data_IF_806911695180
#
_entry.id   IF_806911695180
#
_cell.length_a   1.000
_cell.length_b   1.000
_cell.length_c   1.000
_cell.angle_alpha   90.00
_cell.angle_beta   90.00
_cell.angle_gamma   90.00
#
_symmetry.space_group_name_H-M   'P 1'
#
loop_
_entity.id
_entity.type
_entity.pdbx_description
1 polymer ?
#
# COMPACT_ATOMS: atom_id res chain seq x y z
N UNK A 1 -66.37 -73.74 51.52
CA UNK A 1 -65.12 -73.27 50.83
C UNK A 1 -64.34 -72.19 51.44
N UNK A 2 -63.34 -72.56 52.03
CA UNK A 2 -62.66 -71.41 52.70
C UNK A 2 -61.99 -70.16 51.99
N UNK A 3 -62.51 -68.89 52.49
CA UNK A 3 -62.63 -67.70 51.71
C UNK A 3 -61.22 -67.34 51.44
N UNK A 4 -60.28 -68.03 52.40
CA UNK A 4 -58.33 -68.16 52.37
C UNK A 4 -58.28 -68.71 51.19
N UNK A 5 -58.42 -69.77 50.25
CA UNK A 5 -57.90 -70.60 49.52
C UNK A 5 -58.38 -69.61 47.73
N UNK A 6 -59.51 -69.18 47.86
CA UNK A 6 -59.65 -68.12 46.85
C UNK A 6 -58.94 -66.70 46.70
N UNK A 7 -58.38 -66.14 48.36
CA UNK A 7 -57.93 -65.06 47.81
C UNK A 7 -56.17 -65.18 47.94
N UNK A 8 -55.93 -66.70 48.16
CA UNK A 8 -54.60 -67.17 47.95
C UNK A 8 -54.30 -67.17 45.94
N UNK A 9 -55.38 -68.18 45.40
CA UNK A 9 -55.66 -68.03 43.82
C UNK A 9 -55.49 -66.75 43.34
N UNK A 10 -56.51 -65.44 43.89
CA UNK A 10 -56.73 -64.10 43.08
C UNK A 10 -54.76 -63.55 43.35
N UNK A 11 -54.49 -63.65 44.32
CA UNK A 11 -53.31 -63.16 44.43
C UNK A 11 -52.33 -64.03 43.58
N UNK A 12 -51.90 -65.15 43.38
CA UNK A 12 -50.85 -65.81 43.11
C UNK A 12 -51.76 -65.51 41.27
N UNK A 13 -52.59 -65.40 40.68
CA UNK A 13 -53.18 -64.82 39.13
C UNK A 13 -52.56 -63.81 39.07
N UNK A 14 -52.74 -62.35 40.29
CA UNK A 14 -52.47 -61.18 40.09
C UNK A 14 -50.91 -61.29 40.21
N UNK A 15 -50.22 -61.89 41.03
CA UNK A 15 -48.77 -62.05 40.77
C UNK A 15 -47.98 -62.41 39.31
N UNK A 16 -48.74 -63.33 38.86
CA UNK A 16 -48.38 -64.09 37.70
C UNK A 16 -48.67 -62.85 36.37
N UNK A 17 -49.59 -62.32 35.99
CA UNK A 17 -50.13 -60.79 35.46
C UNK A 17 -49.49 -59.98 35.61
N UNK A 18 -48.92 -59.31 36.77
CA UNK A 18 -47.67 -58.58 37.19
C UNK A 18 -46.88 -58.87 36.25
N UNK A 19 -45.98 -60.06 36.82
CA UNK A 19 -44.98 -60.66 36.04
C UNK A 19 -45.17 -60.83 34.58
N UNK A 20 -45.91 -60.89 33.85
CA UNK A 20 -46.11 -60.71 32.61
C UNK A 20 -46.34 -59.72 32.07
N UNK A 21 -46.74 -58.64 32.49
CA UNK A 21 -46.77 -57.36 32.55
C UNK A 21 -45.52 -56.75 32.41
N UNK A 22 -44.73 -56.87 33.69
CA UNK A 22 -43.53 -56.69 33.55
C UNK A 22 -42.57 -57.04 32.40
N UNK A 23 -42.69 -58.22 32.17
CA UNK A 23 -41.68 -58.63 31.06
C UNK A 23 -42.28 -57.84 29.57
N UNK A 24 -43.55 -57.57 29.43
CA UNK A 24 -43.79 -57.44 28.31
C UNK A 24 -43.15 -55.34 28.21
N UNK A 25 -43.47 -54.83 29.34
CA UNK A 25 -42.30 -53.64 29.38
C UNK A 25 -41.00 -54.17 29.06
N UNK A 26 -40.46 -54.59 29.63
CA UNK A 26 -38.61 -54.73 29.56
C UNK A 26 -38.79 -54.86 28.17
N UNK A 27 -39.63 -55.73 27.19
CA UNK A 27 -39.03 -56.19 25.70
C UNK A 27 -39.80 -54.80 24.63
N UNK A 28 -40.47 -53.95 25.44
CA UNK A 28 -41.28 -53.02 24.97
C UNK A 28 -40.24 -51.73 24.72
N UNK A 29 -39.39 -51.46 26.15
CA UNK A 29 -38.06 -50.55 26.44
C UNK A 29 -37.01 -50.83 25.58
N UNK A 30 -36.86 -51.99 24.89
CA UNK A 30 -35.67 -52.55 24.22
C UNK A 30 -35.65 -52.13 23.04
N UNK A 31 -36.64 -51.62 22.34
CA UNK A 31 -37.41 -51.42 21.07
C UNK A 31 -36.98 -50.18 20.16
N UNK A 32 -36.90 -49.36 21.39
CA UNK A 32 -37.13 -48.03 21.22
C UNK A 32 -35.69 -46.99 21.47
N UNK A 33 -34.36 -48.05 21.60
CA UNK A 33 -32.67 -47.60 21.24
C UNK A 33 -32.43 -47.65 19.97
N UNK A 34 -32.78 -46.88 19.14
CA UNK A 34 -32.17 -46.63 17.62
C UNK A 34 -31.22 -46.02 18.30
N UNK A 35 -30.03 -46.61 17.50
CA UNK A 35 -28.85 -46.09 17.95
C UNK A 35 -29.03 -44.65 17.45
N UNK A 36 -28.81 -43.78 17.47
CA UNK A 36 -28.43 -42.52 17.80
C UNK A 36 -27.52 -42.30 16.14
N UNK A 37 -27.59 -41.78 14.71
CA UNK A 37 -26.90 -42.17 14.06
C UNK A 37 -25.58 -41.10 14.13
N UNK A 38 -24.49 -41.23 13.45
CA UNK A 38 -23.29 -40.75 13.42
C UNK A 38 -23.79 -39.16 13.81
N UNK A 39 -22.90 -38.15 14.13
CA UNK A 39 -23.39 -36.82 13.84
C UNK A 39 -22.34 -36.47 12.16
N UNK A 40 -23.53 -35.88 11.55
CA UNK A 40 -23.38 -35.73 9.98
C UNK A 40 -21.77 -35.11 10.27
N UNK A 41 -20.68 -35.35 8.99
CA UNK A 41 -19.75 -34.63 8.65
C UNK A 41 -19.75 -33.10 8.30
N UNK A 42 -18.95 -32.18 9.48
CA UNK A 42 -19.41 -30.51 9.13
C UNK A 42 -19.08 -30.23 7.65
N UNK A 43 -20.43 -29.50 7.57
CA UNK A 43 -20.17 -29.17 5.86
C UNK A 43 -19.46 -28.35 5.42
N UNK A 44 -19.00 -28.15 4.15
CA UNK A 44 -17.54 -27.31 3.21
C UNK A 44 -17.86 -26.37 3.75
N UNK A 45 -16.93 -25.36 4.12
CA UNK A 45 -16.63 -24.13 4.04
C UNK A 45 -17.44 -23.24 3.26
N UNK A 46 -17.54 -22.34 3.20
CA UNK A 46 -18.93 -21.46 2.60
C UNK A 46 -17.51 -21.11 1.26
N UNK A 47 -17.90 -20.63 0.53
CA UNK A 47 -17.25 -19.81 -0.42
C UNK A 47 -16.92 -18.71 -0.16
N UNK A 48 -15.79 -18.40 -0.30
CA UNK A 48 -14.88 -16.82 -0.29
C UNK A 48 -16.00 -16.24 -0.51
N UNK A 49 -16.28 -14.75 0.27
CA UNK A 49 -17.12 -13.78 -0.63
C UNK A 49 -16.20 -12.98 -1.80
N UNK A 50 -16.75 -12.04 -2.56
CA UNK A 50 -16.63 -11.72 -3.33
C UNK A 50 -15.14 -10.52 -3.14
N UNK A 51 -14.41 -10.62 -4.13
CA UNK A 51 -13.19 -9.43 -3.50
C UNK A 51 -14.10 -8.27 -4.02
N UNK A 52 -13.75 -7.43 -2.80
CA UNK A 52 -14.32 -6.06 -2.49
C UNK A 52 -14.48 -4.93 -4.24
N UNK A 53 -14.76 -4.21 -4.73
CA UNK A 53 -14.95 -3.39 -5.74
C UNK A 53 -13.22 -2.94 -6.00
N UNK A 54 -12.58 -2.65 -6.66
CA UNK A 54 -11.22 -2.06 -6.76
C UNK A 54 -11.29 -0.56 -6.74
N UNK A 55 -10.34 0.03 -5.41
CA UNK A 55 -11.08 1.18 -5.52
C UNK A 55 -10.82 2.42 -6.29
N UNK A 56 -11.75 3.32 -6.56
CA UNK A 56 -11.20 4.17 -7.76
C UNK A 56 -10.08 4.87 -7.97
N UNK A 57 -9.40 4.84 -9.03
CA UNK A 57 -7.92 5.13 -9.36
C UNK A 57 -8.22 7.08 -9.44
N UNK A 58 -7.65 7.48 -7.69
CA UNK A 58 -7.54 8.77 -7.66
C UNK A 58 -7.63 9.77 -9.04
N UNK A 59 -8.40 11.00 -9.07
CA UNK A 59 -8.00 11.71 -10.32
C UNK A 59 -6.67 12.28 -10.01
N UNK A 60 -5.51 11.89 -9.86
CA UNK A 60 -3.84 12.48 -10.13
C UNK A 60 -3.87 13.66 -11.52
N UNK A 61 -4.12 14.80 -11.10
CA UNK A 61 -3.53 15.82 -11.80
C UNK A 61 -2.17 16.19 -12.05
N UNK A 62 -1.73 14.64 -12.56
CA UNK A 62 -0.13 15.02 -12.95
C UNK A 62 0.47 16.15 -13.46
N UNK A 63 1.47 16.81 -12.97
CA UNK A 63 2.45 18.39 -13.77
C UNK A 63 3.53 17.85 -13.75
N UNK A 64 4.14 18.22 -14.79
CA UNK A 64 5.78 17.42 -15.36
C UNK A 64 5.86 19.12 -15.45
N UNK A 65 7.61 19.26 -15.23
CA UNK A 65 8.19 20.28 -16.05
C UNK A 65 8.99 19.72 -17.69
N UNK A 66 9.16 20.98 -18.23
CA UNK A 66 10.60 20.75 -19.14
C UNK A 66 11.84 20.51 -18.60
N UNK A 67 12.74 20.15 -19.07
CA UNK A 67 14.38 19.91 -19.13
C UNK A 67 14.81 20.97 -18.81
N UNK A 68 15.10 21.50 -17.38
CA UNK A 68 16.32 22.64 -16.80
C UNK A 68 17.45 21.96 -17.04
N UNK A 69 18.17 23.13 -16.97
CA UNK A 69 19.66 23.23 -17.22
C UNK A 69 20.03 24.08 -15.93
N UNK A 70 21.18 23.34 -15.70
CA UNK A 70 21.63 23.96 -14.18
C UNK A 70 22.85 25.36 -14.46
N UNK A 71 21.64 25.85 -14.79
CA UNK A 71 23.58 26.82 -15.05
C UNK A 71 24.10 27.89 -14.36
N UNK A 72 23.42 27.29 -12.79
CA UNK A 72 23.96 28.62 -11.88
C UNK A 72 23.92 27.80 -10.81
N UNK A 73 24.74 27.19 -10.04
CA UNK A 73 24.87 26.58 -8.71
C UNK A 73 25.80 27.61 -7.45
N UNK A 74 24.83 27.99 -6.26
CA UNK A 74 25.02 28.41 -5.48
C UNK A 74 25.43 27.77 -4.24
N UNK A 75 27.04 28.26 -3.82
CA UNK A 75 27.04 27.75 -2.95
C UNK A 75 25.91 28.02 -1.60
N UNK A 76 26.00 27.00 -0.47
CA UNK A 76 25.38 27.06 0.77
C UNK A 76 26.04 25.86 1.81
N UNK A 77 25.70 26.12 3.07
CA UNK A 77 26.18 25.43 4.00
C UNK A 77 24.81 24.62 5.02
N UNK A 78 24.90 23.08 5.13
CA UNK A 78 24.04 22.59 6.07
C UNK A 78 24.22 21.83 7.12
N UNK A 79 24.41 22.15 7.74
CA UNK A 79 25.06 21.40 9.04
C UNK A 79 25.79 21.05 9.34
N UNK A 80 27.04 22.67 8.75
CA UNK A 80 28.45 21.97 8.23
C UNK A 80 28.85 21.57 7.15
N UNK A 81 28.29 20.71 6.35
CA UNK A 81 28.60 20.37 4.95
C UNK A 81 28.13 21.21 4.16
N UNK A 82 29.38 21.73 3.62
CA UNK A 82 29.45 22.22 2.03
C UNK A 82 28.56 21.43 0.95
N UNK A 83 27.91 22.34 0.67
CA UNK A 83 26.96 21.97 -0.88
C UNK A 83 26.84 23.39 -1.71
N UNK A 84 26.40 22.77 -3.14
CA UNK A 84 25.88 23.40 -3.97
C UNK A 84 24.27 23.09 -3.81
N UNK A 85 23.84 24.11 -4.64
CA UNK A 85 22.15 23.91 -5.29
C UNK A 85 21.73 24.66 -6.25
N UNK A 86 20.80 24.16 -6.67
CA UNK A 86 20.01 25.51 -7.71
C UNK A 86 18.65 24.94 -8.16
N UNK A 87 17.72 26.43 -8.07
CA UNK A 87 16.52 26.26 -8.07
C UNK A 87 15.79 25.97 -9.22
N UNK A 88 14.93 25.14 -9.50
CA UNK A 88 13.33 25.14 -10.27
C UNK A 88 12.34 25.73 -9.48
N UNK A 89 11.85 26.41 -10.12
CA UNK A 89 10.61 28.27 -9.32
C UNK A 89 9.64 27.50 -9.95
N UNK A 90 8.35 27.47 -9.54
CA UNK A 90 7.06 26.76 -10.15
C UNK A 90 6.01 27.01 -9.23
N UNK A 91 5.27 27.45 -9.73
CA UNK A 91 3.95 27.96 -9.03
C UNK A 91 2.76 26.98 -8.94
N UNK A 92 2.98 26.04 -10.03
CA UNK A 92 2.87 24.80 -9.45
C UNK A 92 2.70 23.69 -8.59
N UNK A 93 4.01 23.86 -7.82
CA UNK A 93 4.43 23.68 -6.55
C UNK A 93 3.85 24.13 -5.36
N UNK A 94 2.43 23.99 -4.98
CA UNK A 94 1.91 24.73 -4.06
C UNK A 94 1.81 23.45 -2.77
N UNK A 95 1.65 24.33 -1.33
CA UNK A 95 2.36 23.59 -0.14
C UNK A 95 1.27 22.43 0.18
N UNK A 96 -0.16 22.40 -0.93
CA UNK A 96 -0.65 20.78 -0.94
C UNK A 96 -0.12 19.75 -1.13
N UNK A 97 1.17 20.29 -2.61
CA UNK A 97 1.20 19.24 -2.85
C UNK A 97 2.94 18.87 -2.36
N UNK A 98 3.39 19.54 -1.55
CA UNK A 98 4.64 19.44 -0.53
C UNK A 98 3.94 18.48 0.30
N UNK A 99 2.78 18.80 1.33
CA UNK A 99 2.27 18.32 2.17
C UNK A 99 2.20 16.93 1.84
N UNK A 100 0.72 16.98 0.60
CA UNK A 100 0.29 15.43 0.21
C UNK A 100 0.22 14.58 -0.96
N UNK A 101 1.34 15.42 -1.43
CA UNK A 101 1.54 14.98 -3.10
C UNK A 101 2.68 14.14 -3.11
N UNK A 102 3.49 13.84 -3.94
CA UNK A 102 4.47 13.25 -4.73
C UNK A 102 5.46 13.83 -5.66
N UNK A 103 6.78 14.26 -4.95
CA UNK A 103 7.24 15.17 -5.88
C UNK A 103 8.55 14.18 -6.12
N UNK A 104 8.98 13.91 -7.74
CA UNK A 104 9.49 13.01 -8.60
C UNK A 104 10.87 13.75 -8.70
N UNK A 105 12.16 13.97 -8.88
CA UNK A 105 13.03 14.81 -9.47
C UNK A 105 14.10 13.65 -10.21
N UNK A 106 14.56 14.26 -11.65
CA UNK A 106 15.10 13.20 -12.32
C UNK A 106 16.14 13.74 -12.90
N UNK A 107 17.45 13.30 -13.26
CA UNK A 107 18.96 13.89 -13.79
C UNK A 107 19.14 13.00 -15.07
N UNK A 108 19.62 13.75 -16.06
CA UNK A 108 19.43 13.37 -17.50
C UNK A 108 21.41 14.22 -17.43
N UNK A 109 21.89 12.99 -17.36
CA UNK A 109 23.59 13.40 -17.16
C UNK A 109 24.19 13.44 -18.88
N UNK A 110 24.92 14.25 -18.72
CA UNK A 110 25.64 14.27 -20.32
C UNK A 110 26.35 13.28 -20.79
N UNK A 111 26.25 12.76 -21.89
CA UNK A 111 26.75 12.02 -22.53
C UNK A 111 26.55 10.90 -21.66
N UNK A 112 25.80 10.12 -20.89
CA UNK A 112 24.98 9.09 -20.11
C UNK A 112 23.61 8.65 -21.16
N UNK A 113 23.66 7.61 -21.88
CA UNK A 113 22.40 7.58 -22.36
C UNK A 113 21.53 6.43 -21.13
N UNK A 114 21.31 7.11 -19.95
CA UNK A 114 20.05 6.55 -18.97
C UNK A 114 20.02 7.88 -18.40
N UNK A 115 18.41 8.24 -17.76
CA UNK A 115 18.23 8.96 -16.88
C UNK A 115 17.98 8.72 -15.45
N UNK A 116 17.94 9.21 -14.58
CA UNK A 116 18.60 8.56 -13.46
C UNK A 116 17.67 9.79 -12.03
N UNK A 117 16.55 9.08 -11.14
CA UNK A 117 15.81 9.42 -10.32
C UNK A 117 16.97 10.26 -8.79
N UNK A 118 16.30 11.15 -8.39
CA UNK A 118 17.03 11.69 -7.08
C UNK A 118 16.29 10.76 -5.84
N UNK A 119 17.11 10.80 -4.88
CA UNK A 119 18.34 11.35 -4.90
C UNK A 119 19.11 9.96 -5.51
N UNK A 120 20.23 10.37 -5.94
CA UNK A 120 21.38 9.74 -6.68
C UNK A 120 22.75 9.64 -5.71
N UNK A 121 23.32 8.65 -5.80
CA UNK A 121 24.66 8.45 -5.06
C UNK A 121 25.45 7.70 -6.22
N UNK A 122 26.50 8.47 -6.58
CA UNK A 122 27.73 7.39 -7.13
C UNK A 122 28.95 8.20 -7.19
N UNK A 123 29.93 7.27 -8.27
CA UNK A 123 31.15 8.12 -8.54
C UNK A 123 31.17 8.33 -9.75
N UNK A 124 31.40 10.13 -10.41
CA UNK A 124 31.82 10.18 -11.68
C UNK A 124 32.42 10.98 -11.97
N UNK A 125 33.18 9.96 -12.43
CA UNK A 125 34.74 10.07 -13.65
C UNK A 125 34.97 11.81 -13.96
N UNK A 126 36.19 12.43 -13.54
CA UNK A 126 36.40 13.64 -13.81
C UNK A 126 35.49 14.28 -13.33
N UNK A 127 34.94 14.37 -12.21
CA UNK A 127 34.01 15.68 -11.47
C UNK A 127 34.36 15.18 -9.34
N UNK A 128 33.39 14.11 -9.40
CA UNK A 128 33.49 13.82 -8.00
C UNK A 128 33.41 12.09 -8.09
N UNK A 129 34.35 11.88 -7.08
CA UNK A 129 34.47 10.15 -6.27
C UNK A 129 33.57 10.33 -4.96
N UNK A 130 32.33 10.10 -4.99
CA UNK A 130 31.51 10.37 -3.79
C UNK A 130 30.39 11.19 -4.18
N UNK A 131 29.96 11.67 -5.60
CA UNK A 131 28.92 12.78 -5.44
C UNK A 131 27.59 11.96 -4.79
N UNK A 132 26.61 12.90 -4.58
CA UNK A 132 25.16 12.51 -4.22
C UNK A 132 24.47 14.23 -4.72
N UNK A 133 23.47 13.90 -5.17
CA UNK A 133 22.48 14.70 -5.58
C UNK A 133 21.04 14.17 -4.87
N UNK A 134 20.96 15.29 -3.83
CA UNK A 134 19.57 15.32 -3.29
C UNK A 134 18.31 16.40 -3.90
N UNK A 135 17.17 16.49 -3.63
CA UNK A 135 16.20 17.74 -3.77
C UNK A 135 16.05 17.62 -2.37
N UNK A 136 15.15 18.66 -2.45
CA UNK A 136 14.93 19.92 -1.31
C UNK A 136 13.42 20.33 -2.23
N UNK A 137 12.18 20.29 -1.18
CA UNK A 137 10.78 20.32 -2.01
C UNK A 137 10.35 21.83 -0.60
N UNK A 138 10.16 22.78 -1.09
CA UNK A 138 9.38 23.76 -0.59
C UNK A 138 8.30 24.32 -1.84
N UNK A 139 7.92 25.21 -0.82
CA UNK A 139 6.44 25.64 -1.51
C UNK A 139 7.13 26.71 -2.78
N UNK A 140 6.51 26.59 -4.04
CA UNK A 140 7.36 27.19 -5.35
C UNK A 140 8.56 26.65 -5.77
N UNK A 141 9.38 25.76 -5.06
CA UNK A 141 10.50 25.46 -5.39
C UNK A 141 11.04 24.09 -5.26
N UNK A 142 11.12 23.07 -6.25
CA UNK A 142 12.46 22.02 -6.19
C UNK A 142 13.54 22.93 -6.13
N UNK A 143 14.39 22.47 -5.03
CA UNK A 143 16.02 22.64 -5.10
C UNK A 143 16.63 21.08 -5.51
N UNK A 144 17.38 21.47 -6.13
CA UNK A 144 18.55 20.04 -6.73
C UNK A 144 19.96 20.84 -5.68
N UNK A 145 20.61 19.92 -4.91
CA UNK A 145 21.71 19.76 -4.24
C UNK A 145 22.55 18.92 -4.49
N UNK A 146 23.99 19.37 -4.24
CA UNK A 146 25.00 18.39 -5.44
C UNK A 146 25.93 18.70 -3.47
N UNK A 147 26.39 17.60 -3.20
CA UNK A 147 27.53 16.87 -2.01
C UNK A 147 28.68 16.08 -2.49
N UNK A 148 29.54 16.59 -1.91
CA UNK A 148 31.16 15.48 -2.10
C UNK A 148 30.92 14.32 -0.69
N UNK A 149 30.12 13.02 -0.47
CA UNK A 149 29.64 12.39 0.31
C UNK A 149 31.39 12.27 1.15
N UNK A 150 32.35 12.18 0.47
CA UNK A 150 33.62 11.81 1.05
C UNK A 150 34.20 12.77 1.68
N UNK A 151 33.88 14.07 1.28
CA UNK A 151 35.01 15.38 1.41
C UNK A 151 33.69 16.59 1.88
N UNK A 152 32.57 15.83 3.07
CA UNK A 152 31.37 16.41 3.42
C UNK A 152 31.71 18.73 3.82
N UNK A 153 33.21 19.08 4.19
CA UNK A 153 33.08 20.06 4.13
C UNK A 153 34.37 21.33 3.12
N UNK A 154 33.66 20.34 2.26
CA UNK A 154 34.63 20.91 0.87
C UNK A 154 33.51 21.27 -0.13
N UNK A 155 33.97 22.19 -0.80
CA UNK A 155 32.97 22.53 -1.69
C UNK A 155 32.64 21.43 -3.12
N UNK A 156 32.08 20.86 -3.40
CA UNK A 156 31.71 19.56 -3.95
C UNK A 156 31.74 20.05 -5.47
N UNK A 157 31.91 21.82 -5.56
CA UNK A 157 31.99 22.46 -7.18
C UNK A 157 30.35 22.02 -7.76
N UNK A 158 30.31 22.65 -9.37
CA UNK A 158 29.55 22.70 -9.79
C UNK A 158 29.13 21.60 -10.89
N UNK A 159 27.86 21.09 -11.33
CA UNK A 159 27.81 20.70 -12.32
C UNK A 159 28.01 21.27 -13.68
N UNK A 160 28.50 20.71 -14.64
CA UNK A 160 28.35 21.24 -16.10
C UNK A 160 26.74 21.76 -16.38
N UNK A 161 25.86 23.00 -17.04
CA UNK A 161 25.25 23.42 -17.73
C UNK A 161 24.18 21.79 -18.40
N UNK A 162 25.22 21.67 -19.18
CA UNK A 162 24.74 20.07 -20.03
C UNK A 162 23.85 19.18 -19.18
N UNK A 163 24.34 19.01 -18.19
CA UNK A 163 23.42 18.35 -17.03
C UNK A 163 21.58 18.60 -17.39
N UNK A 164 20.65 18.08 -17.45
CA UNK A 164 19.58 18.03 -17.25
C UNK A 164 18.32 17.97 -16.13
N UNK A 165 17.65 18.44 -15.53
CA UNK A 165 16.64 18.12 -14.72
C UNK A 165 15.51 18.35 -15.02
N UNK A 166 14.49 17.39 -14.28
CA UNK A 166 13.36 17.29 -14.49
C UNK A 166 12.31 17.06 -13.25
N UNK A 167 11.48 17.65 -13.33
CA UNK A 167 10.31 17.55 -11.89
C UNK A 167 9.35 16.94 -12.86
N UNK A 168 8.55 15.51 -11.91
CA UNK A 168 7.20 15.70 -12.10
C UNK A 168 6.46 15.54 -10.63
N UNK A 169 4.92 16.32 -10.01
CA UNK A 169 4.77 17.10 -9.33
C UNK A 169 3.26 15.84 -9.63
N UNK A 170 3.27 15.23 -8.47
CA UNK A 170 1.69 14.24 -8.32
C UNK A 170 0.93 14.79 -7.46
N UNK A 171 -0.14 15.53 -7.17
CA UNK A 171 -0.86 16.26 -6.06
C UNK A 171 -1.73 15.01 -5.62
N UNK A 172 -1.80 15.51 -4.14
CA UNK A 172 -2.64 14.30 -3.17
C UNK A 172 -4.05 13.87 -3.74
N UNK A 173 -4.88 12.47 -3.71
CA UNK A 173 -5.96 12.72 -4.03
C UNK A 173 -7.24 13.83 -2.99
N UNK A 174 -8.09 13.68 -3.99
CA UNK A 174 -9.38 14.63 -3.62
C UNK A 174 -9.71 13.35 -2.76
N UNK A 175 -9.97 13.84 -1.08
CA UNK A 175 -10.59 13.41 0.07
C UNK A 175 -12.26 12.62 0.16
N UNK A 176 -12.02 11.32 -0.09
CA UNK A 176 -13.01 11.15 0.08
C UNK A 176 -14.22 11.68 1.46
N UNK A 177 -15.72 12.21 1.37
CA UNK A 177 -15.89 13.01 2.37
C UNK A 177 -16.24 12.23 3.16
N UNK A 178 -15.11 12.72 4.37
CA UNK A 178 -15.07 12.47 5.84
C UNK A 178 -13.72 11.88 6.46
N UNK A 179 -12.73 11.85 5.71
CA UNK A 179 -11.33 11.85 6.29
C UNK A 179 -10.48 12.95 5.98
N UNK A 180 -9.74 13.20 7.16
CA UNK A 180 -8.83 14.77 7.01
C UNK A 180 -7.77 14.84 6.35
N UNK A 181 -7.22 13.56 5.58
CA UNK A 181 -5.98 13.25 5.30
C UNK A 181 -6.76 12.93 3.94
N UNK A 182 -6.04 14.14 3.08
CA UNK A 182 -6.09 14.31 1.57
C UNK A 182 -4.99 13.46 0.72
N UNK A 183 -4.29 12.28 1.29
CA UNK A 183 -2.89 11.61 0.89
C UNK A 183 -3.83 10.61 -0.04
N UNK A 184 -2.65 10.76 -1.23
CA UNK A 184 -3.48 9.90 -2.69
C UNK A 184 -3.45 8.33 -2.09
N UNK A 185 -4.53 7.69 -2.00
CA UNK A 185 -4.54 6.39 -2.17
C UNK A 185 -3.56 5.92 -2.70
N UNK A 186 -3.39 6.21 -4.45
CA UNK A 186 -1.54 5.58 -4.62
C UNK A 186 -0.54 5.52 -4.65
N UNK A 187 -0.48 6.97 -3.33
CA UNK A 187 0.96 7.64 -2.99
C UNK A 187 2.16 6.00 -3.14
N UNK A 188 2.28 5.67 -2.24
CA UNK A 188 3.27 4.09 -2.30
C UNK A 188 3.34 3.37 -3.36
N UNK A 189 2.33 3.62 -4.34
CA UNK A 189 2.71 2.73 -5.10
C UNK A 189 3.48 3.70 -6.65
N UNK A 190 2.90 4.65 -6.44
CA UNK A 190 3.83 5.86 -7.16
C UNK A 190 5.76 6.66 -6.99
N UNK A 191 4.99 6.67 -5.60
CA UNK A 191 6.45 6.77 -4.74
C UNK A 191 7.54 5.39 -5.30
N UNK A 192 7.38 4.29 -5.81
CA UNK A 192 8.04 3.07 -5.86
C UNK A 192 8.31 3.18 -7.48
N UNK A 193 7.37 3.58 -8.51
CA UNK A 193 7.64 3.81 -9.84
C UNK A 193 8.86 4.43 -10.27
N UNK A 194 9.28 3.88 -11.24
CA UNK A 194 10.28 4.26 -12.38
C UNK A 194 10.00 5.58 -12.93
N UNK A 195 11.17 6.05 -13.63
CA UNK A 195 10.79 7.25 -14.60
C UNK A 195 9.94 6.78 -15.64
N UNK A 196 10.59 5.93 -16.56
CA UNK A 196 9.97 4.85 -17.60
C UNK A 196 8.36 4.64 -17.31
N UNK A 197 8.37 4.12 -16.28
CA UNK A 197 7.06 3.53 -15.61
C UNK A 197 6.12 4.67 -15.38
N UNK A 198 6.28 6.15 -14.82
CA UNK A 198 5.71 6.78 -14.89
C UNK A 198 5.43 7.88 -15.81
N UNK A 199 6.19 7.65 -16.81
CA UNK A 199 6.26 8.25 -18.38
C UNK A 199 4.83 7.46 -19.14
N UNK A 200 4.94 6.09 -18.78
CA UNK A 200 4.02 4.90 -19.77
C UNK A 200 2.77 5.47 -19.06
N UNK A 201 2.96 5.25 -17.50
CA UNK A 201 1.88 5.39 -16.80
C UNK A 201 1.05 6.85 -17.36
N UNK A 202 1.46 7.79 -17.17
CA UNK A 202 0.74 9.17 -17.72
C UNK A 202 0.67 10.21 -18.84
N UNK A 203 1.42 9.07 -19.76
CA UNK A 203 1.64 9.35 -21.21
C UNK A 203 2.76 11.07 -21.16
N UNK A 204 3.55 11.22 -20.29
CA UNK A 204 4.05 12.20 -20.19
C UNK A 204 5.07 12.48 -21.20
N UNK A 205 5.62 13.54 -21.93
CA UNK A 205 6.13 13.07 -23.21
C UNK A 205 7.98 13.69 -23.27
N UNK A 206 8.39 13.34 -23.72
CA UNK A 206 10.15 13.25 -23.51
C UNK A 206 10.74 14.83 -23.59
N UNK A 207 9.55 16.16 -23.90
CA UNK A 207 10.18 17.00 -24.00
C UNK A 207 8.70 18.03 -23.60
N UNK A 208 9.33 19.42 -23.23
CA UNK A 208 8.05 20.30 -22.80
C UNK A 208 7.52 20.14 -21.45
N UNK A 209 6.88 21.16 -20.95
CA UNK A 209 5.63 21.36 -19.37
C UNK A 209 4.52 21.10 -19.77
N UNK A 210 4.02 20.46 -18.83
CA UNK A 210 2.25 20.21 -19.11
C UNK A 210 1.58 20.02 -17.66
N UNK A 211 0.31 19.51 -18.23
CA UNK A 211 -0.66 19.28 -16.80
C UNK A 211 -1.45 17.71 -17.75
N UNK A 212 -1.25 16.80 -16.96
CA UNK A 212 -2.35 15.41 -16.69
C UNK A 212 -3.33 14.96 -16.58
N UNK A 213 -4.98 15.37 -16.84
CA UNK A 213 -5.79 14.59 -15.86
C UNK A 213 -6.09 13.53 -16.42
N UNK A 214 -5.78 12.43 -15.16
CA UNK A 214 -6.59 11.37 -15.72
C UNK A 214 -7.90 11.55 -14.85
N UNK A 215 -8.89 10.67 -15.87
CA UNK A 215 -10.18 10.75 -15.90
C UNK A 215 -10.82 9.23 -14.99
#
# INVERSE_FOLDING_TARGET
MDTSTEEQLLKYVKMENVKLMALSLVVGLAMIVGCEGPQGSEGPEGPQGPQGPKGDDGTANVIYSDWHNADTWKPAEFFGDSVRHFDMVTSDLTQEIVDQGVVKVYVDFQNVEAIYQLPFSGDVAGFLDGLQLYHKVLPDTVRVEVFDKNNPNSDPGSFSSDNRFRYVLIPGGQASSGSSSKVNPNRGVWEDMSYEELQQRFDIPDHGSGTISLD
#
